data_IF_728541318325
#
_entry.id   IF_728541318325
#
_cell.length_a   1.000
_cell.length_b   1.000
_cell.length_c   1.000
_cell.angle_alpha   90.00
_cell.angle_beta   90.00
_cell.angle_gamma   90.00
#
_symmetry.space_group_name_H-M   'P 1'
#
loop_
_entity.id
_entity.type
_entity.pdbx_description
1 polymer ?
2 water ?
#
# COMPACT_ATOMS: atom_id res chain seq x y z
N UNK A 1 14.13 -17.57 11.69
CA UNK A 1 15.10 -17.25 12.77
C UNK A 1 14.79 -18.09 14.01
N UNK A 2 15.83 -18.68 14.60
CA UNK A 2 15.67 -19.53 15.78
C UNK A 2 15.28 -18.80 17.05
N UNK A 3 16.01 -17.73 17.37
CA UNK A 3 15.79 -16.96 18.60
C UNK A 3 14.37 -16.51 18.88
N UNK A 4 13.67 -16.05 17.85
CA UNK A 4 12.32 -15.55 18.03
C UNK A 4 11.73 -15.31 16.64
N UNK A 5 10.55 -14.71 16.60
CA UNK A 5 9.93 -14.39 15.32
C UNK A 5 10.85 -13.37 14.66
N UNK A 6 11.05 -13.51 13.36
CA UNK A 6 11.93 -12.63 12.59
C UNK A 6 11.82 -11.14 12.96
N UNK A 7 10.62 -10.59 12.86
CA UNK A 7 10.40 -9.18 13.15
C UNK A 7 10.68 -8.70 14.58
N UNK A 8 10.64 -9.61 15.55
CA UNK A 8 10.91 -9.21 16.94
C UNK A 8 12.38 -8.92 17.18
N UNK A 9 13.20 -9.16 16.17
CA UNK A 9 14.63 -8.91 16.26
C UNK A 9 14.91 -7.57 15.59
N UNK A 10 13.86 -6.97 15.05
CA UNK A 10 13.96 -5.69 14.36
C UNK A 10 13.40 -4.56 15.20
N UNK A 11 13.58 -3.33 14.72
CA UNK A 11 13.09 -2.16 15.42
C UNK A 11 11.58 -2.07 15.17
N UNK A 12 10.87 -1.39 16.06
CA UNK A 12 9.43 -1.24 15.92
C UNK A 12 9.06 0.20 15.56
N UNK A 13 8.89 0.44 14.26
CA UNK A 13 8.52 1.76 13.76
C UNK A 13 7.01 1.94 14.01
N UNK A 14 6.60 3.13 14.41
CA UNK A 14 5.20 3.40 14.69
C UNK A 14 4.29 3.39 13.47
N UNK A 15 3.18 2.65 13.54
CA UNK A 15 2.30 2.64 12.37
C UNK A 15 1.76 4.05 12.14
N UNK A 16 1.58 4.41 10.88
CA UNK A 16 1.05 5.72 10.53
C UNK A 16 0.75 5.75 9.04
N UNK A 17 -0.12 6.67 8.60
CA UNK A 17 -0.40 6.68 7.16
C UNK A 17 0.92 6.90 6.43
N UNK A 18 1.09 6.23 5.29
CA UNK A 18 2.33 6.38 4.54
C UNK A 18 3.32 5.27 4.83
N UNK A 19 3.06 4.51 5.88
CA UNK A 19 3.94 3.39 6.22
C UNK A 19 3.29 2.15 5.62
N UNK A 20 4.08 1.10 5.41
CA UNK A 20 3.54 -0.15 4.89
C UNK A 20 3.71 -1.23 5.97
N UNK A 21 2.79 -2.18 6.00
CA UNK A 21 2.87 -3.29 6.95
C UNK A 21 3.33 -4.47 6.10
N UNK A 22 4.51 -5.01 6.40
CA UNK A 22 5.04 -6.14 5.64
C UNK A 22 4.72 -7.46 6.33
N UNK A 23 4.04 -8.35 5.61
CA UNK A 23 3.66 -9.64 6.18
C UNK A 23 4.88 -10.49 6.53
N UNK A 24 4.81 -11.17 7.67
CA UNK A 24 5.90 -12.04 8.09
C UNK A 24 5.98 -13.19 7.10
N UNK A 25 7.18 -13.73 6.88
CA UNK A 25 7.35 -14.85 5.94
C UNK A 25 6.43 -16.04 6.24
N UNK A 26 6.23 -16.32 7.52
CA UNK A 26 5.39 -17.45 7.93
C UNK A 26 3.88 -17.24 7.83
N UNK A 27 3.43 -16.01 7.59
CA UNK A 27 1.99 -15.76 7.47
C UNK A 27 1.50 -16.53 6.25
N UNK A 28 0.51 -17.41 6.45
CA UNK A 28 0.01 -18.25 5.36
C UNK A 28 -1.38 -17.95 4.79
N UNK A 29 -2.15 -17.10 5.46
CA UNK A 29 -3.49 -16.75 4.98
C UNK A 29 -3.47 -16.38 3.50
N UNK A 30 -4.41 -16.93 2.73
CA UNK A 30 -4.46 -16.63 1.30
C UNK A 30 -4.74 -15.15 1.05
N UNK A 31 -5.48 -14.51 1.95
CA UNK A 31 -5.81 -13.10 1.81
C UNK A 31 -4.71 -12.14 2.26
N UNK A 32 -3.76 -12.63 3.06
CA UNK A 32 -2.71 -11.75 3.57
C UNK A 32 -1.26 -12.21 3.42
N UNK A 33 -1.04 -13.43 2.95
CA UNK A 33 0.33 -13.92 2.80
C UNK A 33 1.13 -13.06 1.83
N UNK A 34 2.35 -12.72 2.23
CA UNK A 34 3.27 -11.92 1.42
C UNK A 34 2.67 -10.60 0.96
N UNK A 35 1.91 -9.95 1.83
CA UNK A 35 1.31 -8.68 1.49
C UNK A 35 2.17 -7.52 2.00
N UNK A 36 1.97 -6.36 1.39
CA UNK A 36 2.67 -5.13 1.76
C UNK A 36 1.53 -4.13 1.81
N UNK A 37 1.00 -3.92 3.00
CA UNK A 37 -0.15 -3.06 3.17
C UNK A 37 0.16 -1.62 3.53
N UNK A 38 -0.17 -0.73 2.60
CA UNK A 38 0.04 0.69 2.79
C UNK A 38 -1.06 1.18 3.71
N UNK A 39 -0.69 1.87 4.79
CA UNK A 39 -1.69 2.39 5.72
C UNK A 39 -2.20 3.70 5.13
N UNK A 40 -3.52 3.80 4.98
CA UNK A 40 -4.11 5.00 4.40
C UNK A 40 -5.00 5.77 5.37
N UNK A 41 -5.24 5.18 6.53
CA UNK A 41 -6.06 5.79 7.58
C UNK A 41 -5.69 5.11 8.89
N UNK A 42 -5.38 5.90 9.91
CA UNK A 42 -4.99 5.35 11.20
C UNK A 42 -5.59 6.24 12.29
N UNK A 43 -6.66 5.78 12.92
CA UNK A 43 -7.31 6.56 13.96
C UNK A 43 -7.68 5.70 15.15
N UNK A 44 -8.28 6.33 16.16
CA UNK A 44 -8.70 5.63 17.35
C UNK A 44 -9.82 4.64 17.02
N UNK A 45 -10.48 4.83 15.88
CA UNK A 45 -11.57 3.94 15.49
C UNK A 45 -11.09 2.75 14.67
N UNK A 46 -10.06 2.96 13.86
CA UNK A 46 -9.57 1.87 13.04
C UNK A 46 -8.34 2.23 12.23
N UNK A 47 -7.76 1.21 11.62
CA UNK A 47 -6.62 1.41 10.74
C UNK A 47 -7.11 0.76 9.46
N UNK A 48 -6.94 1.45 8.34
CA UNK A 48 -7.34 0.90 7.04
C UNK A 48 -6.08 0.90 6.20
N UNK A 49 -5.97 -0.04 5.27
CA UNK A 49 -4.80 -0.08 4.43
C UNK A 49 -5.10 -0.84 3.16
N UNK A 50 -4.25 -0.70 2.15
CA UNK A 50 -4.42 -1.42 0.89
C UNK A 50 -3.15 -2.16 0.49
N UNK A 51 -3.29 -3.44 0.17
CA UNK A 51 -2.16 -4.27 -0.24
C UNK A 51 -1.64 -3.73 -1.57
N UNK A 52 -0.32 -3.65 -1.71
CA UNK A 52 0.30 -3.14 -2.94
C UNK A 52 0.92 -4.26 -3.75
N UNK A 53 0.88 -5.46 -3.21
CA UNK A 53 1.52 -6.61 -3.83
C UNK A 53 0.69 -7.57 -4.68
N UNK A 54 -0.61 -7.32 -4.84
CA UNK A 54 -1.45 -8.24 -5.60
C UNK A 54 -2.26 -7.66 -6.75
N UNK A 55 -1.76 -7.83 -7.97
CA UNK A 55 -2.47 -7.33 -9.15
C UNK A 55 -3.62 -8.27 -9.50
N UNK A 56 -4.77 -7.69 -9.84
CA UNK A 56 -5.93 -8.49 -10.21
C UNK A 56 -5.96 -8.65 -11.72
N UNK A 57 -6.95 -9.37 -12.22
CA UNK A 57 -7.09 -9.60 -13.66
C UNK A 57 -8.10 -8.64 -14.28
N UNK A 58 -8.56 -7.67 -13.49
CA UNK A 58 -9.53 -6.70 -13.98
C UNK A 58 -8.83 -5.43 -14.46
N UNK A 59 -9.07 -5.06 -15.72
CA UNK A 59 -8.46 -3.86 -16.29
C UNK A 59 -9.22 -2.62 -15.84
N UNK A 60 -8.49 -1.55 -15.53
CA UNK A 60 -9.12 -0.31 -15.10
C UNK A 60 -10.13 0.15 -16.14
N UNK A 61 -9.77 -0.01 -17.41
CA UNK A 61 -10.62 0.41 -18.51
C UNK A 61 -12.04 -0.16 -18.43
N UNK A 62 -12.16 -1.37 -17.90
CA UNK A 62 -13.47 -2.00 -17.80
C UNK A 62 -14.30 -1.57 -16.59
N UNK A 63 -13.72 -0.74 -15.72
CA UNK A 63 -14.43 -0.27 -14.54
C UNK A 63 -14.60 1.26 -14.59
N UNK A 64 -13.48 1.99 -14.56
CA UNK A 64 -13.51 3.45 -14.64
C UNK A 64 -12.53 3.89 -15.72
N UNK A 65 -12.92 3.74 -16.99
CA UNK A 65 -12.12 4.09 -18.17
C UNK A 65 -11.58 5.51 -18.19
N UNK A 66 -12.32 6.43 -17.58
CA UNK A 66 -11.91 7.83 -17.55
C UNK A 66 -10.61 8.06 -16.79
N UNK A 67 -10.20 7.09 -15.97
CA UNK A 67 -8.97 7.26 -15.19
C UNK A 67 -7.72 6.63 -15.79
N UNK A 68 -7.90 5.81 -16.82
CA UNK A 68 -6.77 5.15 -17.45
C UNK A 68 -5.59 6.06 -17.81
N UNK A 69 -5.86 7.28 -18.30
CA UNK A 69 -4.74 8.17 -18.64
C UNK A 69 -3.81 8.48 -17.46
N UNK A 70 -4.37 8.49 -16.25
CA UNK A 70 -3.59 8.79 -15.05
C UNK A 70 -2.97 7.57 -14.38
N UNK A 71 -3.45 6.38 -14.72
CA UNK A 71 -2.96 5.17 -14.10
C UNK A 71 -1.63 4.64 -14.64
N UNK A 72 -0.71 4.36 -13.72
CA UNK A 72 0.62 3.83 -14.07
C UNK A 72 0.48 2.35 -14.44
N UNK A 73 1.22 1.92 -15.46
CA UNK A 73 1.16 0.52 -15.88
C UNK A 73 1.70 -0.38 -14.77
N UNK A 74 1.12 -1.58 -14.60
CA UNK A 74 0.00 -2.19 -15.32
C UNK A 74 -1.32 -1.49 -14.98
N UNK A 75 -2.08 -1.11 -16.00
CA UNK A 75 -3.35 -0.42 -15.78
C UNK A 75 -4.47 -1.38 -15.40
N UNK A 76 -4.26 -2.10 -14.30
CA UNK A 76 -5.23 -3.06 -13.79
C UNK A 76 -5.52 -2.74 -12.33
N UNK A 77 -6.68 -3.17 -11.85
CA UNK A 77 -7.02 -2.94 -10.45
C UNK A 77 -6.17 -3.89 -9.62
N UNK A 78 -5.67 -3.41 -8.49
CA UNK A 78 -4.89 -4.24 -7.58
C UNK A 78 -5.84 -4.60 -6.45
N UNK A 79 -5.67 -5.78 -5.86
CA UNK A 79 -6.53 -6.22 -4.76
C UNK A 79 -6.00 -5.61 -3.47
N UNK A 80 -6.68 -4.58 -2.99
CA UNK A 80 -6.26 -3.91 -1.77
C UNK A 80 -6.51 -4.68 -0.49
N UNK A 81 -7.54 -5.53 -0.49
CA UNK A 81 -7.86 -6.29 0.70
C UNK A 81 -9.12 -7.10 0.50
N UNK A 82 -9.53 -7.90 1.50
CA UNK A 82 -10.72 -8.74 1.42
C UNK A 82 -12.06 -8.03 1.68
N UNK A 83 -12.00 -6.84 2.27
CA UNK A 83 -13.20 -6.07 2.58
C UNK A 83 -13.58 -5.09 1.48
N UNK A 84 -14.88 -4.87 1.31
CA UNK A 84 -15.43 -3.93 0.32
C UNK A 84 -14.74 -4.01 -1.03
N UNK A 85 -14.72 -5.20 -1.64
CA UNK A 85 -14.05 -5.36 -2.92
C UNK A 85 -14.70 -4.63 -4.09
N UNK A 86 -15.88 -4.04 -3.86
CA UNK A 86 -16.57 -3.28 -4.90
C UNK A 86 -16.16 -1.81 -4.77
N UNK A 87 -15.40 -1.51 -3.72
CA UNK A 87 -14.94 -0.15 -3.48
C UNK A 87 -13.52 0.04 -4.01
N UNK A 88 -13.33 1.08 -4.80
CA UNK A 88 -12.03 1.35 -5.39
C UNK A 88 -11.45 2.66 -4.87
N UNK A 89 -10.16 2.65 -4.58
CA UNK A 89 -9.48 3.83 -4.08
C UNK A 89 -8.19 4.05 -4.85
N UNK A 90 -7.81 5.31 -5.03
CA UNK A 90 -6.59 5.59 -5.77
C UNK A 90 -5.49 6.21 -4.94
N UNK A 91 -4.26 5.73 -5.14
CA UNK A 91 -3.11 6.27 -4.43
C UNK A 91 -2.19 6.85 -5.49
N UNK A 92 -1.79 8.10 -5.32
CA UNK A 92 -0.93 8.71 -6.30
C UNK A 92 0.36 9.23 -5.71
N UNK A 93 1.24 9.70 -6.59
CA UNK A 93 2.51 10.27 -6.19
C UNK A 93 2.47 11.69 -6.73
N UNK A 94 2.51 12.67 -5.84
CA UNK A 94 2.44 14.06 -6.27
C UNK A 94 3.57 14.44 -7.20
N UNK A 95 3.25 15.30 -8.16
CA UNK A 95 4.21 15.78 -9.13
C UNK A 95 4.98 16.93 -8.50
N UNK A 96 6.07 17.32 -9.15
CA UNK A 96 6.87 18.43 -8.65
C UNK A 96 5.97 19.66 -8.54
N UNK A 97 6.20 20.45 -7.49
CA UNK A 97 5.42 21.66 -7.29
C UNK A 97 4.15 21.53 -6.47
N UNK A 98 3.60 20.32 -6.41
CA UNK A 98 2.35 20.08 -5.70
C UNK A 98 2.42 19.85 -4.19
N UNK A 99 1.52 20.50 -3.47
CA UNK A 99 1.38 20.36 -2.03
C UNK A 99 -0.07 19.91 -1.87
N UNK A 100 -0.27 18.64 -1.53
CA UNK A 100 -1.60 18.06 -1.36
C UNK A 100 -2.54 18.84 -0.45
N UNK A 101 -1.99 19.50 0.56
CA UNK A 101 -2.80 20.27 1.50
C UNK A 101 -3.51 21.42 0.81
N UNK A 102 -3.02 21.80 -0.37
CA UNK A 102 -3.61 22.90 -1.12
C UNK A 102 -4.58 22.43 -2.20
N UNK A 103 -4.77 21.12 -2.28
CA UNK A 103 -5.67 20.53 -3.27
C UNK A 103 -6.73 19.70 -2.57
N UNK A 104 -7.99 20.11 -2.70
CA UNK A 104 -9.09 19.39 -2.06
C UNK A 104 -9.21 17.94 -2.51
N UNK A 105 -8.94 17.68 -3.78
CA UNK A 105 -9.06 16.33 -4.33
C UNK A 105 -7.86 15.41 -4.12
N UNK A 106 -6.88 15.89 -3.35
CA UNK A 106 -5.69 15.11 -3.02
C UNK A 106 -5.51 15.13 -1.51
N UNK A 107 -5.40 13.96 -0.90
CA UNK A 107 -5.22 13.85 0.54
C UNK A 107 -3.84 13.26 0.83
N UNK A 108 -3.02 14.00 1.56
CA UNK A 108 -1.68 13.52 1.87
C UNK A 108 -1.67 12.36 2.87
N UNK A 109 -0.81 11.39 2.60
CA UNK A 109 -0.64 10.25 3.49
C UNK A 109 0.66 10.61 4.20
N UNK A 110 1.72 10.71 3.41
CA UNK A 110 3.04 11.08 3.90
C UNK A 110 3.94 11.29 2.68
N UNK A 111 4.88 12.22 2.78
CA UNK A 111 5.80 12.50 1.69
C UNK A 111 5.04 12.84 0.40
N UNK A 112 5.29 12.10 -0.69
CA UNK A 112 4.59 12.39 -1.94
C UNK A 112 3.39 11.47 -2.19
N UNK A 113 3.07 10.63 -1.22
CA UNK A 113 1.95 9.71 -1.36
C UNK A 113 0.65 10.39 -1.00
N UNK A 114 -0.36 10.22 -1.84
CA UNK A 114 -1.65 10.84 -1.60
C UNK A 114 -2.81 9.94 -2.00
N UNK A 115 -3.98 10.29 -1.49
CA UNK A 115 -5.21 9.59 -1.79
C UNK A 115 -5.84 10.48 -2.86
N UNK A 116 -6.34 9.87 -3.93
CA UNK A 116 -6.96 10.64 -5.00
C UNK A 116 -8.48 10.49 -5.00
N UNK A 117 -9.19 11.62 -4.99
CA UNK A 117 -10.65 11.58 -5.01
C UNK A 117 -11.06 11.16 -6.42
N UNK A 118 -11.45 9.90 -6.58
CA UNK A 118 -11.83 9.39 -7.90
C UNK A 118 -13.10 10.03 -8.48
N UNK A 119 -13.67 10.97 -7.74
CA UNK A 119 -14.86 11.67 -8.21
C UNK A 119 -14.43 12.95 -8.90
N UNK A 120 -13.13 13.26 -8.79
CA UNK A 120 -12.57 14.45 -9.40
C UNK A 120 -12.43 14.26 -10.91
N UNK A 121 -12.19 15.36 -11.62
CA UNK A 121 -12.01 15.34 -13.06
C UNK A 121 -10.59 14.84 -13.33
N UNK A 122 -10.44 13.72 -14.06
CA UNK A 122 -9.11 13.17 -14.38
C UNK A 122 -8.16 14.19 -14.98
N UNK A 123 -8.71 15.15 -15.71
CA UNK A 123 -7.91 16.19 -16.36
C UNK A 123 -7.29 17.13 -15.34
N UNK A 124 -7.97 17.29 -14.21
CA UNK A 124 -7.50 18.15 -13.13
C UNK A 124 -6.35 17.47 -12.41
N UNK A 125 -6.51 16.18 -12.19
CA UNK A 125 -5.53 15.37 -11.48
C UNK A 125 -4.28 15.01 -12.27
N UNK A 126 -4.46 14.72 -13.56
CA UNK A 126 -3.34 14.33 -14.42
C UNK A 126 -2.02 15.08 -14.20
N UNK A 127 -2.03 16.42 -14.27
CA UNK A 127 -0.77 17.13 -14.07
C UNK A 127 -0.27 17.22 -12.63
N UNK A 128 -1.08 16.80 -11.67
CA UNK A 128 -0.69 16.88 -10.26
C UNK A 128 -0.01 15.62 -9.73
N UNK A 129 -0.09 14.53 -10.48
CA UNK A 129 0.54 13.29 -10.05
C UNK A 129 1.46 12.74 -11.14
N UNK A 130 2.53 12.07 -10.73
CA UNK A 130 3.47 11.50 -11.69
C UNK A 130 3.20 10.01 -11.80
N UNK A 131 2.32 9.52 -10.94
CA UNK A 131 1.97 8.11 -10.94
C UNK A 131 0.74 7.86 -10.10
N UNK A 132 0.04 6.77 -10.39
CA UNK A 132 -1.17 6.43 -9.64
C UNK A 132 -1.57 4.98 -9.86
N UNK A 133 -2.14 4.38 -8.82
CA UNK A 133 -2.58 2.99 -8.88
C UNK A 133 -3.93 2.85 -8.19
N UNK A 134 -4.79 2.02 -8.75
CA UNK A 134 -6.13 1.80 -8.20
C UNK A 134 -6.23 0.48 -7.43
N UNK A 135 -6.88 0.54 -6.27
CA UNK A 135 -7.05 -0.61 -5.39
C UNK A 135 -8.50 -0.94 -5.08
N UNK A 136 -8.91 -2.16 -5.40
CA UNK A 136 -10.26 -2.62 -5.12
C UNK A 136 -10.19 -3.39 -3.81
N UNK A 137 -11.01 -3.00 -2.83
CA UNK A 137 -11.00 -3.68 -1.55
C UNK A 137 -9.91 -3.13 -0.64
N UNK A 138 -10.01 -3.43 0.65
CA UNK A 138 -9.03 -2.95 1.62
C UNK A 138 -8.99 -3.86 2.84
N UNK A 139 -8.06 -3.58 3.74
CA UNK A 139 -7.95 -4.35 4.96
C UNK A 139 -8.23 -3.37 6.09
N UNK A 140 -8.86 -3.86 7.16
CA UNK A 140 -9.17 -3.02 8.31
C UNK A 140 -8.75 -3.73 9.59
N UNK A 141 -8.24 -2.96 10.55
CA UNK A 141 -7.84 -3.49 11.85
C UNK A 141 -8.69 -2.83 12.92
N UNK A 142 -9.30 -3.63 13.77
CA UNK A 142 -10.12 -3.11 14.86
C UNK A 142 -9.18 -2.39 15.82
N UNK A 143 -9.74 -1.53 16.69
CA UNK A 143 -8.89 -0.80 17.64
C UNK A 143 -8.05 -1.75 18.49
N UNK A 144 -6.76 -1.47 18.58
CA UNK A 144 -5.86 -2.30 19.36
C UNK A 144 -5.42 -3.58 18.67
N UNK A 145 -6.12 -3.96 17.61
CA UNK A 145 -5.78 -5.20 16.90
C UNK A 145 -4.44 -5.15 16.16
N UNK A 146 -4.13 -4.03 15.53
CA UNK A 146 -2.86 -3.94 14.81
C UNK A 146 -1.69 -4.07 15.78
N UNK A 147 -1.80 -3.40 16.93
CA UNK A 147 -0.74 -3.45 17.93
C UNK A 147 -0.49 -4.89 18.37
N UNK A 148 -1.58 -5.61 18.63
CA UNK A 148 -1.50 -7.01 19.05
C UNK A 148 -0.76 -7.85 18.02
N UNK A 149 -1.15 -7.71 16.76
CA UNK A 149 -0.52 -8.46 15.69
C UNK A 149 0.96 -8.12 15.53
N UNK A 150 1.30 -6.84 15.65
CA UNK A 150 2.70 -6.45 15.54
C UNK A 150 3.46 -7.11 16.69
N UNK A 151 2.86 -7.12 17.88
CA UNK A 151 3.51 -7.72 19.04
C UNK A 151 3.66 -9.23 18.83
N UNK A 152 2.79 -9.81 18.01
CA UNK A 152 2.85 -11.24 17.74
C UNK A 152 3.87 -11.61 16.67
N UNK A 153 4.46 -10.60 16.04
CA UNK A 153 5.45 -10.84 15.00
C UNK A 153 4.88 -10.99 13.60
N UNK A 154 3.62 -10.58 13.42
CA UNK A 154 2.94 -10.67 12.12
C UNK A 154 3.37 -9.62 11.11
N UNK A 155 3.72 -8.43 11.59
CA UNK A 155 4.05 -7.34 10.68
C UNK A 155 5.30 -6.54 10.99
N UNK A 156 5.98 -6.11 9.94
CA UNK A 156 7.13 -5.25 10.11
C UNK A 156 6.73 -3.90 9.53
N UNK A 157 6.77 -2.86 10.35
CA UNK A 157 6.39 -1.52 9.92
C UNK A 157 7.58 -0.81 9.30
N UNK A 158 7.42 -0.37 8.06
CA UNK A 158 8.49 0.33 7.37
C UNK A 158 7.91 1.41 6.47
N UNK A 159 8.71 2.44 6.16
CA UNK A 159 8.19 3.51 5.30
C UNK A 159 7.98 3.02 3.87
N UNK A 160 6.99 3.58 3.20
CA UNK A 160 6.73 3.20 1.82
C UNK A 160 7.43 4.18 0.90
N UNK A 161 7.72 3.73 -0.31
CA UNK A 161 8.37 4.56 -1.31
C UNK A 161 7.40 4.66 -2.47
N UNK A 162 7.45 5.78 -3.21
CA UNK A 162 6.55 5.94 -4.36
C UNK A 162 6.69 4.76 -5.32
N UNK A 163 7.90 4.19 -5.40
CA UNK A 163 8.15 3.06 -6.28
C UNK A 163 7.38 1.79 -5.90
N UNK A 164 6.88 1.73 -4.67
CA UNK A 164 6.09 0.57 -4.24
C UNK A 164 4.70 0.69 -4.85
N UNK A 165 4.21 1.92 -4.93
CA UNK A 165 2.88 2.20 -5.47
C UNK A 165 2.84 2.16 -7.00
N UNK A 166 3.96 2.51 -7.63
CA UNK A 166 4.03 2.54 -9.09
C UNK A 166 4.87 1.41 -9.67
N UNK A 167 5.12 0.39 -8.86
CA UNK A 167 5.93 -0.74 -9.27
C UNK A 167 5.45 -1.46 -10.53
N UNK A 168 6.37 -1.72 -11.47
CA UNK A 168 6.07 -2.41 -12.73
C UNK A 168 5.49 -3.79 -12.43
N UNK A 169 4.82 -4.38 -13.41
CA UNK A 169 4.22 -5.70 -13.23
C UNK A 169 5.19 -6.83 -12.98
N UNK A 170 6.43 -6.67 -13.44
CA UNK A 170 7.45 -7.71 -13.27
C UNK A 170 8.12 -7.63 -11.90
N UNK A 171 7.74 -6.64 -11.10
CA UNK A 171 8.34 -6.48 -9.78
C UNK A 171 7.64 -7.27 -8.67
N UNK A 172 8.44 -7.93 -7.84
CA UNK A 172 7.95 -8.70 -6.70
C UNK A 172 7.96 -7.71 -5.53
N UNK A 173 6.83 -7.06 -5.32
CA UNK A 173 6.71 -6.05 -4.28
C UNK A 173 7.12 -6.49 -2.88
N UNK A 174 6.58 -7.61 -2.40
CA UNK A 174 6.92 -8.08 -1.06
C UNK A 174 8.41 -8.41 -1.01
N UNK A 175 8.89 -9.07 -2.06
CA UNK A 175 10.29 -9.43 -2.12
C UNK A 175 11.22 -8.22 -2.08
N UNK A 176 10.95 -7.22 -2.91
CA UNK A 176 11.80 -6.03 -2.95
C UNK A 176 11.71 -5.14 -1.72
N UNK A 177 10.54 -5.06 -1.09
CA UNK A 177 10.42 -4.25 0.11
C UNK A 177 11.24 -4.90 1.22
N UNK A 178 11.29 -6.23 1.23
CA UNK A 178 12.06 -6.95 2.25
C UNK A 178 13.56 -6.76 2.00
N UNK A 179 13.96 -6.74 0.73
CA UNK A 179 15.38 -6.56 0.41
C UNK A 179 15.96 -5.20 0.79
N UNK A 180 15.11 -4.19 0.93
CA UNK A 180 15.63 -2.88 1.29
C UNK A 180 15.59 -2.63 2.80
N UNK A 181 15.24 -3.65 3.57
CA UNK A 181 15.20 -3.50 5.03
C UNK A 181 16.52 -3.99 5.63
N UNK A 182 16.78 -3.65 6.90
CA UNK A 182 18.02 -4.09 7.53
C UNK A 182 18.14 -5.61 7.60
N UNK A 183 19.36 -6.12 7.69
CA UNK A 183 19.58 -7.55 7.80
C UNK A 183 18.93 -8.00 9.11
N UNK A 184 18.48 -9.26 9.18
CA UNK A 184 18.53 -10.29 8.14
C UNK A 184 17.27 -10.45 7.27
N UNK A 185 16.41 -9.44 7.25
CA UNK A 185 15.18 -9.55 6.45
C UNK A 185 15.41 -9.92 4.98
N UNK A 186 16.44 -9.36 4.34
CA UNK A 186 16.66 -9.72 2.93
C UNK A 186 16.91 -11.21 2.70
N UNK A 187 17.30 -11.93 3.76
CA UNK A 187 17.57 -13.36 3.65
C UNK A 187 16.29 -14.18 3.60
N UNK A 188 15.16 -13.51 3.74
CA UNK A 188 13.87 -14.18 3.72
C UNK A 188 13.05 -13.78 2.50
N UNK A 189 13.62 -12.93 1.65
CA UNK A 189 12.96 -12.51 0.42
C UNK A 189 13.18 -13.70 -0.51
N UNK A 190 12.48 -13.76 -1.65
CA UNK A 190 12.65 -14.91 -2.54
C UNK A 190 12.54 -14.70 -4.05
N UNK A 191 12.05 -13.54 -4.48
CA UNK A 191 11.86 -13.22 -5.90
C UNK A 191 10.56 -13.83 -6.41
#
# INVERSE_FOLDING_TARGET
MFADRLFNAMERNEPAPGMVLVAAPSMESEDFARSVILIIEHSEYATFGVNLASRSDVAVFNVIPEWVPCVTKPQALYIGGPLNQQSVVGVGVTAQGVDAARVDNLTRLANRLVMVNLGADPEEIKPLVSGMRLFAGHAEWAPGQLAQEIENGDWFVAPALPSDVTAPGSVDVWGDVMRRQPMPLPLYSTFPVNVVGENLEHHHHHH
#
